data_IF_586111163827
#
_entry.id   IF_586111163827
#
_cell.length_a   1.000
_cell.length_b   1.000
_cell.length_c   1.000
_cell.angle_alpha   90.00
_cell.angle_beta   90.00
_cell.angle_gamma   90.00
#
_symmetry.space_group_name_H-M   'P 1'
#
loop_
_entity.id
_entity.type
_entity.pdbx_description
1 polymer ?
#
# COMPACT_ATOMS: atom_id res chain seq x y z
N UNK A 1 -21.80 30.54 30.34
CA UNK A 1 -23.74 30.26 30.32
C UNK A 1 -24.43 31.26 31.15
N UNK A 2 -25.41 32.32 30.34
CA UNK A 2 -26.26 32.89 31.31
C UNK A 2 -27.33 31.98 32.20
N UNK A 3 -27.15 32.33 33.56
CA UNK A 3 -27.98 31.35 34.11
C UNK A 3 -29.70 31.69 34.12
N UNK A 4 -29.92 30.87 32.75
CA UNK A 4 -31.45 31.05 32.59
C UNK A 4 -32.50 30.96 33.88
N UNK A 5 -31.50 29.98 34.93
CA UNK A 5 -32.24 29.64 36.10
C UNK A 5 -32.54 31.02 36.80
N UNK A 6 -31.43 32.21 36.75
CA UNK A 6 -30.90 33.54 37.43
C UNK A 6 -32.14 34.58 37.01
N UNK A 7 -32.42 34.21 35.58
CA UNK A 7 -33.34 35.08 34.91
C UNK A 7 -34.59 34.71 34.85
N UNK A 8 -35.25 33.19 34.83
CA UNK A 8 -36.34 32.81 35.20
C UNK A 8 -36.64 33.01 36.94
N UNK A 9 -35.81 33.21 37.81
CA UNK A 9 -36.13 33.41 38.99
C UNK A 9 -36.32 35.11 39.50
N UNK A 10 -35.86 36.18 38.57
CA UNK A 10 -35.46 37.43 38.87
C UNK A 10 -37.30 37.62 37.79
N UNK A 11 -37.44 37.01 36.73
CA UNK A 11 -38.59 37.21 36.24
C UNK A 11 -39.64 36.76 37.31
N UNK A 12 -39.93 35.49 37.84
CA UNK A 12 -40.91 35.07 39.09
C UNK A 12 -40.93 36.27 40.11
N UNK A 13 -39.71 36.88 40.71
CA UNK A 13 -39.68 37.79 41.49
C UNK A 13 -40.63 38.68 41.10
N UNK A 14 -40.43 39.52 40.30
CA UNK A 14 -40.65 40.39 39.43
C UNK A 14 -42.24 40.62 39.16
N UNK A 15 -42.66 38.74 39.12
CA UNK A 15 -43.96 38.61 38.94
C UNK A 15 -44.66 39.05 39.92
N UNK A 16 -44.08 38.50 41.66
CA UNK A 16 -45.07 38.67 43.19
C UNK A 16 -44.91 39.60 43.52
N UNK A 17 -43.65 40.92 43.11
CA UNK A 17 -43.67 41.78 43.41
C UNK A 17 -44.42 43.01 42.63
N UNK A 18 -44.55 42.47 41.60
CA UNK A 18 -45.56 43.81 40.54
C UNK A 18 -46.87 42.95 40.86
N UNK A 19 -46.99 41.80 41.08
CA UNK A 19 -48.84 41.16 41.23
C UNK A 19 -49.06 40.94 39.60
N UNK A 20 -48.19 41.34 38.70
CA UNK A 20 -48.75 41.30 37.24
C UNK A 20 -49.19 39.95 36.31
N UNK A 21 -50.41 39.51 36.09
CA UNK A 21 -50.72 37.94 35.71
C UNK A 21 -50.00 37.46 34.66
N UNK A 22 -49.54 38.92 33.85
CA UNK A 22 -49.13 38.43 32.45
C UNK A 22 -47.74 38.07 32.31
N UNK A 23 -46.62 38.40 33.92
CA UNK A 23 -45.64 38.08 34.10
C UNK A 23 -45.64 36.93 33.82
N UNK A 24 -46.86 35.69 34.64
CA UNK A 24 -46.92 34.48 34.93
C UNK A 24 -46.65 33.41 33.35
N UNK A 25 -47.48 34.24 32.59
CA UNK A 25 -47.75 33.54 31.21
C UNK A 25 -46.42 33.42 30.41
N UNK A 26 -45.73 34.94 30.90
CA UNK A 26 -44.24 34.48 29.72
C UNK A 26 -43.30 33.81 30.66
N UNK A 27 -43.27 33.48 32.21
CA UNK A 27 -42.44 32.32 32.75
C UNK A 27 -42.83 30.86 32.46
N UNK A 28 -43.98 30.74 32.12
CA UNK A 28 -44.69 29.46 31.45
C UNK A 28 -44.00 28.82 30.21
N UNK A 29 -44.35 30.44 29.46
CA UNK A 29 -44.06 29.94 27.84
C UNK A 29 -42.54 29.76 28.08
N UNK A 30 -41.43 30.66 28.85
CA UNK A 30 -40.05 30.78 28.12
C UNK A 30 -39.58 29.30 29.30
N UNK A 31 -40.07 29.08 30.15
CA UNK A 31 -39.78 28.05 30.75
C UNK A 31 -40.34 26.91 30.09
N UNK A 32 -41.20 26.52 29.35
CA UNK A 32 -41.82 25.60 28.34
C UNK A 32 -41.07 25.32 27.53
N UNK A 33 -40.42 26.66 27.02
CA UNK A 33 -39.38 26.59 25.44
C UNK A 33 -38.25 25.74 25.94
N UNK A 34 -37.55 26.20 27.23
CA UNK A 34 -36.81 25.29 27.66
C UNK A 34 -36.65 24.09 27.47
N UNK A 35 -37.65 23.51 28.42
CA UNK A 35 -37.81 22.37 28.85
C UNK A 35 -37.96 21.61 27.70
N UNK A 36 -39.05 22.07 26.73
CA UNK A 36 -39.08 21.66 25.43
C UNK A 36 -37.89 21.26 24.61
N UNK A 37 -36.98 22.38 24.63
CA UNK A 37 -35.59 22.40 24.01
C UNK A 37 -34.32 21.17 24.41
N UNK A 38 -34.39 21.17 25.63
CA UNK A 38 -33.86 20.19 26.30
C UNK A 38 -33.92 18.36 26.46
N UNK A 39 -35.09 18.18 25.77
CA UNK A 39 -36.41 17.26 25.49
C UNK A 39 -36.01 16.83 24.61
N UNK A 40 -36.32 17.98 23.13
CA UNK A 40 -35.90 17.87 21.80
C UNK A 40 -34.39 17.55 21.57
N UNK A 41 -33.41 18.40 22.16
CA UNK A 41 -32.16 18.19 22.15
C UNK A 41 -31.77 16.93 22.81
N UNK A 42 -32.45 15.92 23.37
CA UNK A 42 -31.60 14.77 24.27
C UNK A 42 -31.91 13.68 23.24
N UNK A 43 -33.03 13.78 22.49
CA UNK A 43 -33.77 12.87 21.66
C UNK A 43 -33.35 12.76 20.13
N UNK A 44 -32.92 14.33 19.39
CA UNK A 44 -32.49 14.66 18.04
C UNK A 44 -31.41 13.34 18.02
N UNK A 45 -30.28 13.14 18.47
CA UNK A 45 -29.15 12.44 18.10
C UNK A 45 -29.52 10.91 18.12
N UNK A 46 -30.05 10.20 19.45
CA UNK A 46 -30.59 8.87 19.26
C UNK A 46 -31.66 9.17 18.21
N UNK A 47 -32.30 9.91 18.17
CA UNK A 47 -33.11 9.32 16.90
C UNK A 47 -32.52 9.59 15.41
N UNK A 48 -31.35 9.26 14.96
CA UNK A 48 -30.43 9.81 13.93
C UNK A 48 -30.24 8.99 13.41
N UNK A 49 -30.23 7.80 11.95
CA UNK A 49 -29.70 7.04 12.03
C UNK A 49 -28.42 7.59 11.12
N UNK A 50 -27.08 7.00 11.47
CA UNK A 50 -26.12 7.91 10.72
C UNK A 50 -25.59 6.55 9.83
N UNK A 51 -25.68 6.44 8.42
CA UNK A 51 -24.71 5.40 7.31
C UNK A 51 -23.93 6.31 6.74
N UNK A 52 -22.96 5.70 6.67
CA UNK A 52 -21.33 6.28 5.80
C UNK A 52 -21.21 5.02 4.44
N UNK A 53 -20.88 5.82 3.32
CA UNK A 53 -20.59 4.64 2.34
C UNK A 53 -18.84 5.93 1.97
N UNK A 54 -17.74 4.83 2.00
CA UNK A 54 -16.43 5.59 1.84
C UNK A 54 -15.85 4.38 1.07
N UNK A 55 -14.98 4.78 0.11
CA UNK A 55 -14.20 4.27 -0.59
C UNK A 55 -13.32 3.48 0.27
N UNK A 56 -13.12 2.31 0.00
CA UNK A 56 -12.20 1.52 0.87
C UNK A 56 -10.65 1.29 0.49
N UNK A 57 -10.89 1.86 -0.85
CA UNK A 57 -9.32 1.37 -2.00
C UNK A 57 -9.25 2.50 -2.63
N UNK A 58 -8.29 3.35 -3.06
CA UNK A 58 -8.06 4.14 -4.25
C UNK A 58 -6.19 4.11 -4.24
N UNK A 59 -6.34 4.57 -5.75
CA UNK A 59 -4.57 5.16 -6.52
C UNK A 59 -4.27 6.47 -5.95
N UNK A 60 -2.60 6.38 -5.64
CA UNK A 60 -2.16 8.02 -5.43
C UNK A 60 -2.52 8.57 -6.79
N UNK A 61 -3.16 9.99 -6.51
CA UNK A 61 -3.53 11.13 -7.48
C UNK A 61 -5.09 11.49 -7.73
N UNK A 62 -5.61 10.09 -7.43
CA UNK A 62 -7.05 9.55 -7.58
C UNK A 62 -7.80 10.87 -6.76
N UNK A 63 -9.14 11.28 -6.88
CA UNK A 63 -9.93 11.98 -6.08
C UNK A 63 -11.15 11.03 -6.09
N UNK A 64 -11.42 10.41 -5.31
CA UNK A 64 -12.38 10.27 -4.38
C UNK A 64 -14.02 10.62 -3.43
N UNK A 65 -14.76 10.34 -3.73
CA UNK A 65 -16.02 10.54 -3.26
C UNK A 65 -16.54 10.04 -2.03
N UNK A 66 -16.85 10.21 -0.87
CA UNK A 66 -17.26 10.06 0.26
C UNK A 66 -18.44 10.56 0.85
N UNK A 67 -19.58 9.40 1.26
CA UNK A 67 -21.21 10.20 1.27
C UNK A 67 -21.40 9.73 2.98
N UNK A 68 -21.78 10.80 3.72
CA UNK A 68 -22.59 10.94 4.93
C UNK A 68 -23.87 10.61 4.23
N UNK A 69 -24.99 9.68 4.52
CA UNK A 69 -26.57 9.80 4.47
C UNK A 69 -27.25 9.53 6.04
N UNK A 70 -27.72 10.87 6.41
CA UNK A 70 -28.30 10.91 7.61
C UNK A 70 -29.96 10.75 8.08
N UNK A 71 -30.59 9.98 8.02
CA UNK A 71 -31.72 9.48 8.69
C UNK A 71 -32.65 9.38 9.87
N UNK A 72 -33.09 11.07 9.57
CA UNK A 72 -33.88 11.38 11.12
C UNK A 72 -34.90 10.83 10.88
N UNK A 73 -35.63 9.96 12.14
CA UNK A 73 -36.69 8.61 12.28
C UNK A 73 -37.46 9.26 12.94
N UNK A 74 -37.11 10.44 13.67
CA UNK A 74 -38.33 11.37 14.61
C UNK A 74 -39.30 12.01 13.87
N UNK A 75 -40.27 12.46 14.30
CA UNK A 75 -41.04 13.28 13.80
C UNK A 75 -40.74 14.85 13.52
N UNK A 76 -39.67 15.56 14.60
CA UNK A 76 -39.22 16.35 14.82
C UNK A 76 -38.13 16.59 14.09
N UNK A 77 -37.97 18.50 13.54
CA UNK A 77 -36.89 18.49 12.76
C UNK A 77 -35.99 18.47 13.79
N UNK A 78 -34.59 18.44 13.25
CA UNK A 78 -32.85 18.88 13.69
C UNK A 78 -32.93 20.14 12.84
N UNK A 79 -32.97 21.38 13.85
CA UNK A 79 -33.24 22.58 13.17
C UNK A 79 -31.70 22.75 12.60
N UNK A 80 -30.47 22.54 13.01
CA UNK A 80 -29.11 22.24 12.72
C UNK A 80 -28.37 21.41 13.54
N UNK A 81 -27.30 20.86 12.57
CA UNK A 81 -26.46 19.59 12.57
C UNK A 81 -25.50 19.70 12.05
N UNK A 82 -24.45 19.85 12.62
CA UNK A 82 -22.87 20.19 12.80
C UNK A 82 -22.54 18.99 12.13
N UNK A 83 -21.75 18.53 11.37
CA UNK A 83 -21.35 17.62 10.90
C UNK A 83 -19.56 17.61 10.94
N UNK A 84 -18.76 17.22 11.25
CA UNK A 84 -17.24 17.23 11.76
C UNK A 84 -16.65 15.75 11.39
N UNK A 85 -15.90 15.92 9.91
CA UNK A 85 -15.37 14.36 9.64
C UNK A 85 -13.94 14.87 9.78
N UNK A 86 -12.89 14.15 10.62
CA UNK A 86 -11.67 14.26 10.48
C UNK A 86 -10.98 13.57 9.18
N UNK A 87 -10.45 14.07 8.64
CA UNK A 87 -9.47 13.47 7.50
C UNK A 87 -7.82 14.08 7.58
N UNK A 88 -7.13 12.69 7.36
CA UNK A 88 -5.82 12.98 6.86
C UNK A 88 -5.34 13.58 6.58
N UNK A 89 -4.24 14.59 6.87
CA UNK A 89 -3.19 15.59 5.74
C UNK A 89 -3.53 15.35 4.53
N UNK A 90 -3.10 14.00 3.87
CA UNK A 90 -3.00 13.30 2.57
C UNK A 90 -3.85 13.43 2.10
N UNK A 91 -5.01 12.94 2.73
CA UNK A 91 -6.27 12.84 1.74
C UNK A 91 -7.35 14.68 1.68
N UNK A 92 -6.40 15.61 2.39
CA UNK A 92 -7.33 16.49 2.05
C UNK A 92 -7.15 17.53 0.72
N UNK A 93 -8.59 17.92 0.37
CA UNK A 93 -8.91 18.63 -1.37
C UNK A 93 -8.86 20.44 -1.03
N UNK A 94 -8.15 20.54 0.40
CA UNK A 94 -8.94 22.02 0.66
C UNK A 94 -10.38 22.33 1.08
N UNK A 95 -11.36 21.28 1.02
CA UNK A 95 -12.49 21.77 1.31
C UNK A 95 -12.90 21.59 3.05
N UNK A 96 -14.07 22.22 3.42
CA UNK A 96 -14.30 22.58 4.89
C UNK A 96 -14.62 21.09 5.39
N UNK A 97 -14.36 20.21 5.65
CA UNK A 97 -15.11 18.92 6.48
C UNK A 97 -15.63 18.79 7.81
N UNK A 98 -16.11 20.47 7.83
CA UNK A 98 -17.23 20.92 8.86
C UNK A 98 -18.27 21.47 7.89
N UNK A 99 -19.53 20.35 8.13
CA UNK A 99 -20.50 21.09 7.58
C UNK A 99 -22.04 21.56 8.42
N UNK A 100 -22.33 22.17 7.53
CA UNK A 100 -23.95 22.47 8.65
C UNK A 100 -24.98 22.04 8.13
N UNK A 101 -26.03 21.32 8.07
CA UNK A 101 -27.24 20.85 7.80
C UNK A 101 -28.19 20.48 8.47
N UNK A 102 -29.34 20.84 7.94
CA UNK A 102 -30.79 20.99 8.58
C UNK A 102 -31.34 19.61 8.28
N UNK A 103 -32.40 18.71 9.00
CA UNK A 103 -32.46 17.20 8.95
C UNK A 103 -33.92 17.73 9.59
N UNK A 104 -34.98 17.76 8.07
CA UNK A 104 -36.53 17.59 8.62
C UNK A 104 -36.86 16.53 9.37
N UNK A 105 -37.57 16.85 9.89
CA UNK A 105 -38.57 14.89 10.50
C UNK A 105 -38.75 14.11 9.43
N UNK A 106 -38.62 12.48 9.57
CA UNK A 106 -38.63 11.58 8.76
C UNK A 106 -37.94 11.64 7.61
N UNK A 107 -37.31 12.23 7.68
CA UNK A 107 -36.54 12.75 6.25
C UNK A 107 -35.01 12.33 6.56
N UNK A 108 -34.15 12.65 4.91
CA UNK A 108 -33.27 12.08 4.89
C UNK A 108 -32.44 13.38 4.33
N UNK A 109 -31.03 13.45 4.29
CA UNK A 109 -29.99 14.37 3.75
C UNK A 109 -29.08 13.81 4.24
N UNK A 110 -28.04 13.75 2.56
CA UNK A 110 -27.01 13.21 2.41
C UNK A 110 -25.70 14.48 1.99
N UNK A 111 -25.07 14.22 2.64
CA UNK A 111 -24.07 14.98 2.13
C UNK A 111 -22.66 13.92 1.78
N UNK A 112 -21.94 14.91 0.73
CA UNK A 112 -20.63 14.28 -0.29
C UNK A 112 -19.64 15.46 -0.08
N UNK A 113 -18.79 14.73 0.50
CA UNK A 113 -17.53 15.22 0.11
C UNK A 113 -16.08 14.82 -0.44
N UNK A 114 -15.46 15.30 -1.06
CA UNK A 114 -13.97 14.90 -1.82
C UNK A 114 -12.87 14.63 -1.39
N UNK A 115 -11.78 13.43 -0.74
CA UNK A 115 -11.01 13.31 -0.72
C UNK A 115 -9.81 13.05 -1.81
N UNK A 116 -8.54 14.08 -1.81
CA UNK A 116 -7.89 13.67 -2.93
C UNK A 116 -6.44 13.04 -2.25
N UNK A 117 -6.24 11.82 -3.13
CA UNK A 117 -5.06 10.87 -2.19
C UNK A 117 -3.97 11.46 -2.68
N UNK A 118 -3.21 12.37 -1.91
CA UNK A 118 -1.97 12.70 -2.26
C UNK A 118 -0.74 11.78 -2.14
N UNK A 119 -0.72 10.61 -1.27
CA UNK A 119 0.14 9.86 -0.93
C UNK A 119 -0.16 8.80 -0.76
N UNK A 120 0.54 7.54 -1.19
CA UNK A 120 0.01 6.21 -0.88
C UNK A 120 -0.20 5.82 1.13
N UNK A 121 -0.44 5.01 1.23
CA UNK A 121 -0.99 5.07 2.91
C UNK A 121 -1.93 4.13 3.16
N UNK A 122 -1.95 3.75 4.61
CA UNK A 122 -3.33 3.30 4.82
C UNK A 122 -3.71 4.23 6.00
N UNK A 123 -4.76 5.09 5.83
CA UNK A 123 -5.32 6.05 6.21
C UNK A 123 -6.82 5.46 7.29
N UNK A 124 -6.91 6.05 8.73
CA UNK A 124 -8.01 5.72 9.22
C UNK A 124 -8.75 7.56 8.87
N UNK A 125 -9.97 7.52 8.73
CA UNK A 125 -11.13 7.85 8.43
C UNK A 125 -11.90 8.27 9.94
N UNK A 126 -12.09 9.55 10.01
CA UNK A 126 -12.78 9.89 11.26
C UNK A 126 -12.09 9.74 12.29
N UNK A 127 -12.44 10.20 13.87
CA UNK A 127 -14.26 10.07 13.79
C UNK A 127 -15.06 10.81 13.24
N UNK A 128 -16.42 10.73 13.18
CA UNK A 128 -17.21 11.22 12.31
C UNK A 128 -17.61 11.85 13.70
N UNK A 129 -17.94 13.35 13.92
CA UNK A 129 -18.54 13.55 15.03
C UNK A 129 -19.85 14.77 14.74
N UNK A 130 -20.67 14.36 15.55
CA UNK A 130 -21.85 15.25 15.52
C UNK A 130 -22.53 16.00 16.03
N UNK A 131 -22.48 17.30 16.21
CA UNK A 131 -23.27 17.87 17.44
C UNK A 131 -24.17 18.64 16.30
N UNK A 132 -25.75 18.60 17.84
CA UNK A 132 -26.65 19.43 17.35
C UNK A 132 -27.06 19.98 18.43
N UNK A 133 -28.24 20.68 18.49
CA UNK A 133 -29.12 21.52 19.52
C UNK A 133 -30.13 22.19 18.91
N UNK A 134 -30.22 23.61 20.24
CA UNK A 134 -31.47 24.17 19.54
C UNK A 134 -31.44 25.76 18.89
N UNK A 135 -32.71 26.37 18.52
CA UNK A 135 -32.66 27.63 17.98
C UNK A 135 -31.51 28.92 18.61
N UNK A 136 -32.16 28.21 20.18
CA UNK A 136 -31.75 29.58 21.43
C UNK A 136 -30.34 29.29 22.12
N UNK A 137 -29.65 28.54 21.39
CA UNK A 137 -28.92 27.69 22.04
C UNK A 137 -28.47 27.21 23.63
N UNK A 138 -29.90 27.07 24.11
CA UNK A 138 -30.26 26.15 25.39
C UNK A 138 -29.33 25.21 25.74
N UNK A 139 -29.90 24.28 24.63
CA UNK A 139 -29.57 22.62 24.68
C UNK A 139 -28.24 21.80 23.76
N UNK A 140 -26.86 21.24 23.88
CA UNK A 140 -26.75 20.85 22.85
C UNK A 140 -26.26 19.12 23.39
N UNK A 141 -26.17 18.47 21.92
CA UNK A 141 -26.14 17.09 21.61
C UNK A 141 -25.01 16.77 20.90
N UNK A 142 -24.40 16.02 21.27
CA UNK A 142 -22.52 16.02 20.71
C UNK A 142 -22.72 13.94 20.53
N UNK A 143 -22.18 13.63 19.47
CA UNK A 143 -22.15 11.71 18.57
C UNK A 143 -20.94 11.67 18.22
N UNK A 144 -20.28 11.02 18.39
CA UNK A 144 -18.94 10.46 18.22
C UNK A 144 -19.19 8.86 17.61
N UNK A 145 -18.71 8.65 16.21
CA UNK A 145 -18.34 7.44 16.23
C UNK A 145 -17.34 7.20 16.47
N UNK A 146 -17.52 5.33 16.84
CA UNK A 146 -16.60 4.89 17.32
C UNK A 146 -15.43 4.10 16.24
N UNK A 147 -16.03 3.36 15.68
CA UNK A 147 -14.78 2.91 14.67
C UNK A 147 -15.09 3.68 13.71
N UNK A 148 -13.67 3.61 12.90
CA UNK A 148 -12.37 4.75 12.20
C UNK A 148 -12.55 3.73 11.19
N UNK A 149 -12.83 4.07 10.13
CA UNK A 149 -12.76 3.05 8.83
C UNK A 149 -11.98 3.32 7.86
N UNK A 150 -11.27 2.26 7.42
CA UNK A 150 -9.80 2.96 6.48
C UNK A 150 -9.86 2.82 5.03
N UNK A 151 -9.25 3.68 4.16
CA UNK A 151 -9.22 3.99 3.20
C UNK A 151 -7.18 3.63 2.80
N UNK A 152 -7.30 2.48 2.05
CA UNK A 152 -5.41 2.00 1.78
C UNK A 152 -5.34 2.93 0.32
N UNK A 153 -4.65 3.45 0.30
CA UNK A 153 -4.47 4.40 -0.85
C UNK A 153 -3.38 3.49 -1.45
N UNK A 154 -3.47 2.51 -2.50
CA UNK A 154 -2.29 1.86 -3.22
C UNK A 154 -1.01 3.40 -3.67
N UNK A 155 0.03 2.52 -4.29
CA UNK A 155 1.48 3.45 -4.79
C UNK A 155 0.80 3.73 -6.48
N UNK A 156 0.97 5.05 -6.65
CA UNK A 156 0.99 5.00 -8.51
C UNK A 156 1.62 3.73 -9.01
N UNK A 157 1.28 3.27 -9.98
CA UNK A 157 1.95 2.43 -10.56
C UNK A 157 1.85 2.52 -12.39
N UNK A 158 3.05 2.57 -13.11
CA UNK A 158 3.51 3.26 -13.79
C UNK A 158 3.52 1.74 -15.22
N UNK A 159 2.77 2.05 -16.41
CA UNK A 159 2.99 1.31 -17.48
C UNK A 159 4.42 0.89 -18.04
N UNK A 160 4.31 -0.51 -18.04
CA UNK A 160 6.36 -0.17 -18.67
C UNK A 160 5.63 -1.13 -19.83
N UNK A 161 6.57 -0.54 -20.62
CA UNK A 161 5.92 -0.82 -22.27
C UNK A 161 6.60 -2.21 -22.69
N UNK A 162 7.85 -3.09 -22.04
CA UNK A 162 8.41 -4.40 -22.16
C UNK A 162 9.39 -4.76 -20.92
N UNK A 163 9.37 -5.00 -19.83
CA UNK A 163 10.64 -5.25 -18.84
C UNK A 163 11.10 -6.62 -20.24
N UNK A 164 12.57 -6.71 -20.45
CA UNK A 164 13.14 -7.35 -21.36
C UNK A 164 13.61 -8.54 -20.43
N UNK A 165 12.98 -8.87 -19.56
CA UNK A 165 12.86 -9.99 -18.11
C UNK A 165 13.07 -11.44 -19.04
N UNK A 166 13.83 -12.35 -18.26
CA UNK A 166 14.17 -13.73 -19.12
C UNK A 166 12.41 -14.49 -19.09
N UNK A 167 11.76 -13.73 -20.13
CA UNK A 167 9.83 -14.26 -20.31
C UNK A 167 10.84 -15.25 -21.84
N UNK A 168 10.01 -16.94 -20.86
CA UNK A 168 9.97 -18.24 -21.75
C UNK A 168 8.51 -18.70 -20.87
N UNK A 169 7.91 -18.34 -22.04
CA UNK A 169 7.00 -19.07 -22.77
C UNK A 169 7.64 -19.76 -24.03
N UNK A 170 8.09 -21.02 -23.67
CA UNK A 170 8.74 -21.71 -24.15
C UNK A 170 8.34 -22.18 -25.45
N UNK A 171 8.01 -21.49 -26.58
CA UNK A 171 7.04 -21.49 -27.51
C UNK A 171 8.17 -20.57 -28.86
N UNK A 172 9.58 -20.14 -28.50
CA UNK A 172 10.55 -19.80 -29.50
C UNK A 172 11.90 -20.07 -29.36
N UNK A 173 12.26 -20.71 -30.24
CA UNK A 173 13.32 -20.96 -30.59
C UNK A 173 14.65 -20.33 -29.71
N UNK A 174 15.22 -20.54 -28.72
CA UNK A 174 16.01 -19.96 -27.75
C UNK A 174 17.11 -21.26 -27.80
N UNK A 175 18.23 -21.22 -28.77
CA UNK A 175 19.48 -21.84 -28.97
C UNK A 175 20.41 -21.71 -26.89
N UNK A 176 19.76 -22.04 -25.65
CA UNK A 176 20.56 -21.49 -24.81
C UNK A 176 21.31 -22.95 -24.85
N UNK A 177 22.82 -23.04 -24.53
CA UNK A 177 23.63 -23.90 -24.09
C UNK A 177 23.65 -24.24 -22.41
N UNK A 178 22.50 -23.41 -21.71
CA UNK A 178 22.06 -24.08 -20.68
C UNK A 178 21.26 -25.35 -20.32
N UNK A 179 21.50 -26.15 -19.88
CA UNK A 179 20.65 -27.64 -19.63
C UNK A 179 19.32 -27.06 -18.59
N UNK A 180 18.30 -27.00 -19.32
CA UNK A 180 16.88 -26.63 -18.90
C UNK A 180 17.10 -28.27 -18.11
N UNK A 181 16.42 -28.15 -16.75
CA UNK A 181 16.32 -29.35 -16.07
C UNK A 181 14.80 -29.54 -16.44
N UNK A 182 14.93 -30.80 -17.20
CA UNK A 182 13.73 -31.11 -18.12
C UNK A 182 12.79 -32.05 -16.67
N UNK A 183 11.63 -31.93 -16.30
CA UNK A 183 11.15 -32.76 -15.49
C UNK A 183 10.50 -34.13 -16.21
N UNK A 184 11.35 -34.84 -15.67
CA UNK A 184 11.04 -36.28 -16.59
C UNK A 184 9.78 -37.04 -16.38
N UNK A 185 8.58 -36.26 -15.27
CA UNK A 185 7.74 -36.69 -15.00
C UNK A 185 5.98 -35.88 -15.86
N UNK A 186 6.87 -35.00 -16.48
CA UNK A 186 5.98 -34.23 -17.41
C UNK A 186 5.98 -34.34 -19.02
N UNK A 187 5.98 -35.11 -19.66
CA UNK A 187 6.08 -35.28 -20.94
C UNK A 187 5.13 -34.51 -21.21
N UNK A 188 5.78 -33.39 -22.44
CA UNK A 188 4.93 -32.27 -23.40
C UNK A 188 4.70 -33.20 -24.83
N UNK A 189 5.49 -33.88 -25.18
CA UNK A 189 4.93 -34.91 -26.63
C UNK A 189 6.27 -35.25 -26.99
N UNK A 190 6.34 -35.53 -28.29
CA UNK A 190 7.18 -36.61 -28.86
C UNK A 190 7.88 -35.87 -30.07
N UNK A 191 9.27 -35.93 -30.63
CA UNK A 191 10.00 -35.34 -31.93
C UNK A 191 11.03 -35.92 -32.66
N UNK A 192 10.96 -35.81 -33.56
CA UNK A 192 11.96 -36.68 -34.57
C UNK A 192 13.54 -36.61 -33.99
N UNK A 193 14.33 -37.50 -33.43
CA UNK A 193 15.45 -37.71 -33.02
C UNK A 193 16.81 -36.60 -34.17
N UNK A 194 17.42 -36.40 -33.43
CA UNK A 194 18.71 -35.74 -34.06
C UNK A 194 20.11 -36.25 -33.44
N UNK A 195 20.89 -35.89 -34.37
CA UNK A 195 22.48 -36.30 -33.53
C UNK A 195 22.78 -35.63 -32.87
N UNK A 196 23.51 -36.24 -31.03
CA UNK A 196 23.41 -35.33 -30.27
C UNK A 196 22.14 -35.15 -29.14
N UNK A 197 21.21 -36.17 -29.27
CA UNK A 197 20.32 -36.55 -28.65
C UNK A 197 20.39 -37.84 -27.98
N UNK A 198 20.27 -37.71 -26.56
CA UNK A 198 20.46 -39.13 -25.58
C UNK A 198 19.76 -39.73 -25.66
N UNK A 199 20.26 -41.44 -26.45
CA UNK A 199 19.42 -42.53 -26.40
C UNK A 199 18.52 -43.02 -24.91
N UNK A 200 18.49 -42.52 -23.91
CA UNK A 200 17.96 -42.43 -22.93
C UNK A 200 16.14 -41.82 -22.93
N UNK A 201 16.24 -40.44 -23.56
CA UNK A 201 15.06 -40.43 -23.92
C UNK A 201 13.92 -40.43 -25.25
N UNK A 202 14.49 -41.75 -25.47
CA UNK A 202 14.48 -42.14 -26.93
C UNK A 202 12.32 -42.67 -26.51
N UNK A 203 11.67 -42.44 -26.80
CA UNK A 203 10.22 -42.96 -26.81
C UNK A 203 9.77 -44.65 -27.58
N UNK A 204 10.59 -45.27 -27.28
CA UNK A 204 9.82 -46.45 -27.61
C UNK A 204 8.87 -46.94 -28.31
N UNK A 205 7.84 -46.66 -27.57
CA UNK A 205 6.38 -47.12 -27.98
C UNK A 205 5.70 -45.98 -29.46
N UNK A 206 6.38 -44.94 -29.19
CA UNK A 206 5.79 -44.37 -30.11
C UNK A 206 6.81 -44.50 -31.47
N UNK A 207 8.29 -44.81 -31.01
CA UNK A 207 8.84 -44.73 -32.37
C UNK A 207 8.56 -46.33 -33.04
N UNK A 208 7.98 -47.15 -32.54
CA UNK A 208 7.82 -48.61 -33.28
C UNK A 208 6.62 -48.68 -33.73
N UNK A 209 5.56 -47.22 -33.09
CA UNK A 209 4.56 -46.88 -34.43
C UNK A 209 4.57 -46.06 -35.64
N UNK A 210 5.69 -45.44 -35.59
CA UNK A 210 6.29 -44.12 -36.85
C UNK A 210 6.99 -44.64 -37.31
N UNK A 211 7.74 -45.80 -37.37
CA UNK A 211 8.44 -46.15 -37.89
C UNK A 211 10.11 -45.61 -37.82
N UNK A 212 9.86 -44.62 -37.49
CA UNK A 212 11.02 -43.13 -36.74
C UNK A 212 11.17 -43.27 -35.59
N UNK A 213 12.88 -42.59 -35.66
CA UNK A 213 13.27 -42.59 -33.86
C UNK A 213 12.56 -41.36 -33.38
N UNK A 214 11.60 -41.46 -32.54
CA UNK A 214 11.09 -40.08 -31.58
C UNK A 214 11.70 -40.31 -30.23
N UNK A 215 12.03 -38.89 -29.76
CA UNK A 215 12.99 -38.52 -28.64
C UNK A 215 11.75 -38.00 -28.09
N UNK A 216 11.07 -37.89 -26.41
CA UNK A 216 10.74 -37.74 -25.40
C UNK A 216 10.57 -36.00 -25.51
N UNK A 217 9.66 -35.44 -25.63
CA UNK A 217 9.60 -33.74 -25.22
C UNK A 217 9.12 -33.55 -24.15
N UNK A 218 10.44 -32.86 -22.65
CA UNK A 218 9.29 -32.73 -21.75
C UNK A 218 9.34 -31.78 -21.62
N UNK A 219 8.51 -30.76 -20.53
CA UNK A 219 8.10 -29.40 -20.04
C UNK A 219 9.41 -29.00 -19.25
N UNK A 220 9.54 -27.77 -19.61
CA UNK A 220 10.28 -27.06 -18.63
C UNK A 220 10.05 -27.41 -17.35
N UNK A 221 10.53 -27.90 -16.25
CA UNK A 221 10.68 -28.19 -14.82
C UNK A 221 10.36 -26.90 -13.98
N UNK A 222 10.69 -25.40 -14.39
CA UNK A 222 10.46 -24.68 -13.27
C UNK A 222 9.70 -23.25 -13.80
N UNK A 223 8.73 -22.50 -13.30
CA UNK A 223 8.30 -21.33 -13.81
C UNK A 223 9.34 -20.14 -13.28
N UNK A 224 9.89 -19.62 -13.53
CA UNK A 224 10.99 -18.92 -13.25
C UNK A 224 10.30 -17.77 -12.64
N UNK A 225 10.49 -17.99 -11.35
CA UNK A 225 9.61 -16.91 -9.86
C UNK A 225 10.99 -15.75 -9.99
N UNK A 226 9.82 -14.68 -10.17
CA UNK A 226 10.77 -13.29 -10.01
C UNK A 226 10.52 -12.95 -8.62
N UNK A 227 11.68 -12.45 -8.15
CA UNK A 227 11.07 -12.19 -6.30
C UNK A 227 11.66 -10.56 -6.44
N UNK A 228 10.79 -9.61 -6.23
CA UNK A 228 11.30 -8.31 -5.98
C UNK A 228 11.73 -7.91 -4.90
N UNK A 229 13.13 -7.46 -4.64
CA UNK A 229 13.71 -7.16 -3.33
C UNK A 229 13.87 -5.44 -2.88
N UNK A 230 12.90 -4.74 -2.19
CA UNK A 230 12.88 -3.40 -2.15
C UNK A 230 13.38 -2.79 -0.55
N UNK A 231 14.38 -2.25 -1.04
CA UNK A 231 15.47 -1.92 0.16
C UNK A 231 14.94 -0.02 0.80
N UNK A 232 14.55 -0.40 1.90
CA UNK A 232 13.69 0.67 2.60
C UNK A 232 13.93 0.46 3.92
N UNK A 233 15.39 0.57 4.18
CA UNK A 233 16.20 0.89 4.78
C UNK A 233 16.66 2.58 4.99
N UNK A 234 16.29 3.39 6.18
CA UNK A 234 16.17 5.17 6.02
C UNK A 234 17.60 5.28 5.78
N UNK A 235 19.06 4.56 6.10
CA UNK A 235 20.52 4.76 6.59
C UNK A 235 20.62 4.55 4.81
N UNK A 236 20.35 3.83 4.09
CA UNK A 236 20.78 3.49 2.83
C UNK A 236 20.43 4.80 1.78
N UNK A 237 19.55 5.85 2.14
CA UNK A 237 19.11 6.92 1.31
C UNK A 237 20.13 8.35 1.73
N UNK A 238 20.05 8.86 1.17
CA UNK A 238 20.69 9.90 1.32
C UNK A 238 19.99 11.09 2.19
N UNK A 239 20.20 12.03 3.29
CA UNK A 239 19.03 12.36 3.95
C UNK A 239 18.39 13.49 3.21
N UNK A 240 18.60 14.12 1.96
CA UNK A 240 17.76 14.77 0.93
C UNK A 240 16.45 13.92 0.19
N UNK A 241 17.26 12.93 0.00
CA UNK A 241 16.02 12.07 -1.17
C UNK A 241 15.59 10.39 -0.16
N UNK A 242 15.77 10.66 1.19
CA UNK A 242 15.09 10.10 2.32
C UNK A 242 13.45 9.28 1.62
N UNK A 243 12.85 10.77 1.79
CA UNK A 243 11.93 10.76 1.69
C UNK A 243 11.08 10.49 0.05
N UNK A 244 11.80 11.36 -0.99
CA UNK A 244 11.39 11.52 -2.68
C UNK A 244 11.80 10.00 -3.13
N UNK A 245 13.15 9.51 -2.74
CA UNK A 245 13.69 8.15 -3.15
C UNK A 245 13.23 6.52 -2.76
N UNK A 246 12.27 6.97 -1.64
CA UNK A 246 11.85 5.68 -0.97
C UNK A 246 10.58 5.60 -1.56
N UNK A 247 9.73 6.67 -1.93
CA UNK A 247 8.80 6.61 -2.43
C UNK A 247 8.40 6.20 -4.01
N UNK A 248 9.51 6.63 -4.18
CA UNK A 248 9.97 6.25 -5.84
C UNK A 248 10.47 4.73 -5.98
N UNK A 249 10.86 4.35 -4.91
CA UNK A 249 11.31 3.05 -5.41
C UNK A 249 10.01 2.17 -4.64
N UNK A 250 9.25 2.63 -4.10
CA UNK A 250 7.46 1.85 -3.70
C UNK A 250 7.12 2.24 -5.28
N UNK A 251 7.40 2.96 -5.82
CA UNK A 251 6.80 3.33 -6.98
C UNK A 251 7.36 2.22 -8.19
N UNK A 252 8.71 2.09 -8.03
CA UNK A 252 9.08 1.28 -9.01
C UNK A 252 8.97 0.20 -8.79
N UNK A 253 8.97 -0.59 -7.89
CA UNK A 253 8.29 -2.04 -7.41
C UNK A 253 7.19 -2.64 -7.30
N UNK A 254 5.92 -1.51 -7.32
CA UNK A 254 4.67 -1.75 -7.71
C UNK A 254 4.78 -1.93 -9.19
N UNK A 255 5.04 -0.87 -9.93
CA UNK A 255 5.47 -1.05 -11.40
C UNK A 255 6.02 -1.89 -12.10
N UNK A 256 7.02 -2.72 -11.27
CA UNK A 256 7.67 -4.20 -12.02
C UNK A 256 6.89 -5.28 -11.68
N UNK A 257 6.14 -5.03 -10.23
CA UNK A 257 5.41 -6.09 -9.51
C UNK A 257 4.12 -6.21 -10.67
N UNK A 258 3.38 -5.14 -11.21
CA UNK A 258 2.16 -5.09 -11.81
C UNK A 258 2.62 -5.39 -13.29
N UNK A 259 3.89 -5.30 -13.88
CA UNK A 259 4.32 -5.66 -15.52
C UNK A 259 4.12 -7.13 -15.60
N UNK A 260 4.82 -7.73 -14.52
CA UNK A 260 5.44 -9.33 -14.17
C UNK A 260 4.35 -10.15 -14.30
N UNK A 261 3.23 -9.80 -13.07
CA UNK A 261 1.86 -10.61 -13.24
C UNK A 261 1.38 -9.95 -14.48
N UNK A 262 0.93 -8.84 -15.07
CA UNK A 262 0.68 -8.36 -16.36
C UNK A 262 1.08 -9.44 -17.67
N UNK A 263 2.21 -9.67 -17.52
CA UNK A 263 2.85 -10.75 -18.51
C UNK A 263 2.28 -12.62 -17.90
N UNK A 264 1.79 -12.42 -16.87
CA UNK A 264 1.43 -14.14 -16.72
C UNK A 264 2.61 -14.50 -15.89
N UNK A 265 3.46 -14.18 -15.43
CA UNK A 265 4.98 -14.53 -14.48
C UNK A 265 4.19 -14.74 -13.40
N UNK A 266 5.22 -15.66 -11.97
CA UNK A 266 5.02 -16.06 -10.76
C UNK A 266 5.74 -14.39 -10.12
N UNK A 267 5.71 -13.70 -9.23
CA UNK A 267 6.57 -12.90 -8.76
C UNK A 267 6.15 -12.77 -7.20
N UNK A 268 6.76 -12.27 -6.39
CA UNK A 268 7.11 -11.87 -4.89
C UNK A 268 7.68 -10.74 -4.68
N UNK A 269 7.63 -10.26 -3.28
CA UNK A 269 7.69 -9.01 -2.70
C UNK A 269 8.43 -9.33 -1.45
N UNK A 270 10.04 -9.07 -1.27
CA UNK A 270 10.54 -9.26 -0.04
C UNK A 270 11.02 -7.46 0.36
N UNK A 271 10.85 -7.43 1.56
CA UNK A 271 11.66 -5.88 1.75
C UNK A 271 11.93 -5.66 3.40
N UNK A 272 12.88 -4.99 3.63
CA UNK A 272 13.54 -4.60 4.65
C UNK A 272 12.75 -3.42 5.74
N UNK A 273 11.74 -2.86 5.03
CA UNK A 273 10.89 -2.02 5.25
C UNK A 273 10.21 -2.16 7.19
N UNK A 274 9.30 -1.31 7.13
CA UNK A 274 8.40 -1.34 8.54
C UNK A 274 7.16 -1.57 8.21
N UNK A 275 6.42 -2.80 8.21
CA UNK A 275 5.24 -2.71 8.22
C UNK A 275 4.66 -2.65 9.49
N UNK A 276 3.74 -1.75 10.13
CA UNK A 276 3.29 -1.33 11.09
C UNK A 276 1.91 -1.70 11.53
N UNK A 277 1.40 -3.01 10.51
CA UNK A 277 0.12 -3.82 10.52
C UNK A 277 0.86 -5.25 11.32
N UNK A 278 2.24 -5.33 10.71
CA UNK A 278 2.67 -6.86 10.98
C UNK A 278 2.41 -7.23 12.50
N UNK A 279 1.37 -7.89 12.88
CA UNK A 279 1.74 -8.48 14.66
C UNK A 279 2.81 -9.54 14.89
N UNK A 280 4.21 -8.53 14.69
CA UNK A 280 4.76 -9.57 15.64
C UNK A 280 4.24 -10.12 17.04
N UNK A 281 4.40 -11.56 16.84
CA UNK A 281 3.61 -11.77 18.53
C UNK A 281 3.85 -10.63 19.84
N UNK A 282 3.08 -9.88 20.50
CA UNK A 282 3.06 -9.60 21.05
C UNK A 282 3.07 -10.11 22.29
N UNK A 283 3.56 -11.39 22.49
CA UNK A 283 4.20 -12.15 24.13
C UNK A 283 5.72 -12.59 23.78
N UNK A 284 6.39 -12.34 22.73
CA UNK A 284 7.36 -12.58 22.74
C UNK A 284 8.36 -11.39 22.20
N UNK A 285 9.18 -10.70 22.98
CA UNK A 285 9.94 -9.29 22.91
C UNK A 285 11.06 -9.34 22.14
N UNK A 286 10.65 -9.86 21.06
CA UNK A 286 11.50 -10.04 19.56
C UNK A 286 12.03 -9.04 18.96
N UNK A 287 13.04 -8.39 18.45
CA UNK A 287 14.04 -7.68 17.61
C UNK A 287 13.31 -7.37 16.75
N UNK A 288 12.34 -8.28 15.90
CA UNK A 288 11.58 -8.39 14.61
C UNK A 288 10.37 -7.75 14.25
N UNK A 289 9.78 -6.88 15.69
CA UNK A 289 8.33 -6.21 15.85
C UNK A 289 7.85 -5.34 14.58
N UNK A 290 7.25 -5.63 13.76
CA UNK A 290 7.07 -4.90 12.63
C UNK A 290 7.98 -5.10 11.07
N UNK A 291 8.74 -6.39 11.23
CA UNK A 291 8.86 -6.98 9.53
C UNK A 291 8.29 -6.83 8.65
N UNK A 292 8.08 -7.03 7.77
CA UNK A 292 7.36 -6.85 6.81
C UNK A 292 7.43 -8.21 5.84
N UNK A 293 6.20 -9.38 5.76
CA UNK A 293 6.37 -10.89 6.04
C UNK A 293 6.76 -11.15 4.45
N UNK A 294 7.52 -11.41 4.02
CA UNK A 294 7.58 -11.66 2.71
C UNK A 294 6.31 -12.73 1.83
N UNK A 295 6.35 -11.98 0.94
CA UNK A 295 5.53 -12.35 -0.19
C UNK A 295 5.50 -13.25 -1.31
N UNK A 296 5.33 -14.47 -1.36
CA UNK A 296 6.03 -15.53 -2.23
C UNK A 296 5.49 -15.16 -3.54
N UNK A 297 6.53 -16.06 -4.63
CA UNK A 297 6.00 -15.80 -6.02
C UNK A 297 4.65 -16.60 -6.39
N UNK A 298 3.97 -15.78 -6.79
CA UNK A 298 2.61 -16.09 -7.67
C UNK A 298 2.12 -15.64 -8.13
N UNK A 299 1.22 -15.81 -9.27
CA UNK A 299 0.53 -14.67 -10.21
C UNK A 299 -1.15 -14.43 -9.70
N UNK A 300 -1.53 -13.77 -10.89
CA UNK A 300 -2.89 -13.67 -11.09
C UNK A 300 -3.00 -12.04 -10.08
N UNK A 301 -4.56 -11.46 -10.47
CA UNK A 301 -4.42 -9.83 -10.22
C UNK A 301 -4.93 -10.33 -8.61
N UNK A 302 -5.07 -10.70 -7.87
CA UNK A 302 -5.55 -11.20 -6.35
C UNK A 302 -3.90 -10.71 -5.78
N UNK A 303 -3.00 -11.63 -6.55
CA UNK A 303 -2.19 -11.41 -5.77
C UNK A 303 -1.16 -10.11 -5.71
N UNK A 304 -1.20 -9.32 -7.00
CA UNK A 304 -0.60 -8.06 -7.34
C UNK A 304 -1.78 -7.22 -6.28
N UNK A 305 -2.87 -7.23 -6.21
CA UNK A 305 -3.56 -6.11 -5.06
C UNK A 305 -2.88 -6.52 -3.51
N UNK A 306 -2.57 -7.96 -3.16
CA UNK A 306 -1.65 -8.27 -1.56
C UNK A 306 -0.52 -7.35 -1.81
N UNK A 307 0.33 -7.70 -3.04
CA UNK A 307 1.85 -6.94 -3.09
C UNK A 307 0.97 -5.13 -2.82
N UNK A 308 0.76 -4.54 -3.72
CA UNK A 308 0.26 -3.33 -3.61
C UNK A 308 -0.36 -2.73 -2.35
N UNK A 309 -1.39 -3.81 -1.31
CA UNK A 309 -1.38 -3.49 -0.12
C UNK A 309 -0.38 -2.99 0.53
N UNK A 310 0.46 -4.21 0.49
CA UNK A 310 1.92 -4.08 1.47
C UNK A 310 2.32 -3.16 1.02
N UNK A 311 2.74 -2.93 0.06
CA UNK A 311 3.37 -1.16 -0.95
C UNK A 311 2.59 -0.24 -0.07
N UNK A 312 1.40 -0.28 -0.12
CA UNK A 312 0.33 0.74 0.23
C UNK A 312 0.94 1.21 1.69
N UNK A 313 1.02 0.35 2.81
CA UNK A 313 1.47 0.77 4.38
C UNK A 313 2.79 0.79 5.01
N UNK A 314 4.19 -0.15 4.11
CA UNK A 314 5.31 -0.22 4.26
C UNK A 314 5.39 1.25 4.28
N UNK A 315 6.68 1.23 5.09
CA UNK A 315 7.33 2.24 5.85
C UNK A 315 8.24 2.57 5.90
N UNK A 316 9.63 3.24 5.38
CA UNK A 316 10.76 3.45 5.67
C UNK A 316 11.49 3.01 7.32
N UNK A 317 12.41 2.35 7.49
CA UNK A 317 12.40 1.64 8.68
C UNK A 317 13.75 2.58 9.18
N UNK A 318 13.38 2.58 10.35
CA UNK A 318 14.63 3.92 10.94
C UNK A 318 15.63 2.56 12.35
N UNK A 319 16.52 2.50 11.99
CA UNK A 319 17.36 1.17 13.41
C UNK A 319 17.98 2.07 14.02
N UNK A 320 16.71 2.43 15.88
CA UNK A 320 17.43 2.89 16.27
C UNK A 320 18.55 3.27 17.28
N UNK A 321 19.99 1.96 16.38
CA UNK A 321 21.02 2.00 17.27
C UNK A 321 21.82 2.50 16.42
N UNK A 322 21.72 2.53 15.36
CA UNK A 322 22.34 3.73 14.25
C UNK A 322 22.10 4.74 14.59
N UNK A 323 23.46 5.41 14.53
CA UNK A 323 24.01 6.90 14.50
C UNK A 323 23.98 6.93 13.43
N UNK A 324 23.04 8.94 12.61
CA UNK A 324 22.73 8.94 12.04
C UNK A 324 24.24 9.86 11.03
N UNK A 325 24.80 9.46 10.34
CA UNK A 325 26.28 9.46 10.42
C UNK A 325 25.91 11.40 9.71
N UNK A 326 26.31 12.15 10.12
CA UNK A 326 26.56 13.06 10.19
C UNK A 326 27.40 13.75 9.07
N UNK A 327 28.35 13.11 8.99
CA UNK A 327 29.86 13.54 8.42
C UNK A 327 30.14 12.06 7.10
N UNK A 328 30.48 12.34 6.22
CA UNK A 328 31.53 11.30 5.04
C UNK A 328 30.47 10.01 4.84
N UNK A 329 30.29 10.29 3.82
CA UNK A 329 29.79 9.42 2.73
C UNK A 329 30.29 7.87 2.75
N UNK A 330 29.55 7.33 3.78
CA UNK A 330 29.84 5.93 4.16
C UNK A 330 28.08 5.61 4.77
N UNK A 331 28.00 5.13 3.51
CA UNK A 331 26.78 3.95 3.93
C UNK A 331 27.14 2.94 4.09
N UNK A 332 26.30 1.90 5.32
CA UNK A 332 25.45 1.87 6.26
C UNK A 332 25.97 0.86 7.29
N UNK A 333 25.99 1.01 8.44
CA UNK A 333 26.51 0.14 9.64
C UNK A 333 24.93 -0.01 10.11
N UNK A 334 23.83 -0.17 9.73
CA UNK A 334 22.68 -0.57 9.94
C UNK A 334 22.30 -2.12 10.20
N UNK A 335 21.86 -2.61 10.86
CA UNK A 335 21.74 -3.57 11.26
C UNK A 335 20.48 -4.58 10.05
N UNK A 336 19.74 -2.81 9.13
CA UNK A 336 18.75 -4.00 8.21
C UNK A 336 19.11 -3.26 7.30
N UNK A 337 20.58 -2.73 7.09
CA UNK A 337 21.53 -2.96 5.74
C UNK A 337 21.42 -3.85 5.33
N UNK A 338 20.84 -3.55 3.11
CA UNK A 338 20.42 -4.67 2.42
C UNK A 338 21.71 -5.91 2.19
N UNK A 339 23.01 -5.47 2.15
CA UNK A 339 24.06 -5.93 2.52
C UNK A 339 24.13 -7.72 3.77
N UNK A 340 24.16 -7.07 4.87
CA UNK A 340 23.46 -8.31 5.97
C UNK A 340 22.37 -8.48 6.31
N UNK A 341 21.16 -7.74 5.92
CA UNK A 341 20.04 -8.26 6.21
C UNK A 341 19.37 -9.46 4.81
N UNK A 342 20.06 -9.23 3.38
CA UNK A 342 19.08 -9.78 2.53
C UNK A 342 19.70 -11.44 2.46
N UNK A 343 20.77 -12.05 2.88
CA UNK A 343 21.30 -13.29 2.91
C UNK A 343 20.29 -14.26 3.37
N UNK A 344 19.96 -14.02 4.51
CA UNK A 344 19.25 -14.65 5.44
C UNK A 344 18.10 -14.89 5.37
N UNK A 345 17.44 -13.54 4.36
CA UNK A 345 15.50 -13.60 4.09
C UNK A 345 15.35 -14.36 2.46
N UNK A 346 16.81 -14.18 1.72
CA UNK A 346 16.53 -15.33 0.22
C UNK A 346 16.90 -16.83 0.39
N UNK A 347 17.05 -17.30 1.41
CA UNK A 347 17.86 -18.65 1.55
C UNK A 347 16.69 -19.51 1.60
N UNK A 348 15.52 -19.12 1.13
CA UNK A 348 14.91 -20.53 0.47
C UNK A 348 13.81 -20.08 -0.43
N UNK A 349 14.89 -19.05 -1.08
CA UNK A 349 14.70 -19.18 -3.10
C UNK A 349 15.13 -20.49 -3.81
N UNK A 350 14.89 -21.23 -4.62
CA UNK A 350 14.89 -21.76 -5.41
C UNK A 350 16.05 -21.68 -6.08
N UNK A 351 16.55 -22.76 -7.12
CA UNK A 351 17.75 -22.05 -8.26
C UNK A 351 16.91 -21.60 -9.06
N UNK A 352 17.54 -20.72 -10.22
CA UNK A 352 17.42 -20.02 -11.15
C UNK A 352 16.38 -18.81 -11.37
N UNK A 353 15.65 -18.37 -9.86
CA UNK A 353 15.09 -17.63 -9.68
C UNK A 353 15.74 -16.45 -9.98
N UNK A 354 14.58 -15.01 -10.30
CA UNK A 354 15.11 -13.77 -10.59
C UNK A 354 14.81 -12.89 -9.53
N UNK A 355 16.31 -12.28 -8.96
CA UNK A 355 15.78 -11.37 -8.01
C UNK A 355 16.35 -9.96 -8.30
N UNK A 356 15.18 -8.79 -8.72
CA UNK A 356 14.83 -8.03 -8.91
C UNK A 356 15.11 -7.02 -7.65
N UNK A 357 16.53 -6.38 -7.32
CA UNK A 357 16.64 -5.52 -6.52
C UNK A 357 16.52 -3.84 -6.66
N UNK A 358 15.61 -3.33 -6.00
CA UNK A 358 15.00 -2.02 -5.71
C UNK A 358 15.48 -1.28 -4.69
N UNK A 359 16.95 -0.99 -5.47
CA UNK A 359 17.60 0.28 -3.94
C UNK A 359 17.85 1.52 -4.03
N UNK A 360 17.92 2.57 -3.36
CA UNK A 360 18.87 3.43 -3.44
C UNK A 360 20.63 3.81 -3.95
N UNK A 361 21.13 2.79 -3.26
CA UNK A 361 22.57 2.87 -3.52
C UNK A 361 23.15 1.48 -3.41
N UNK A 362 24.02 1.38 -4.51
CA UNK A 362 25.41 0.07 -4.98
C UNK A 362 26.39 0.23 -4.24
N UNK A 363 26.51 -0.37 -2.75
CA UNK A 363 28.38 -0.10 -1.99
C UNK A 363 28.61 -1.63 -2.45
N UNK A 364 30.10 -1.61 -2.09
CA UNK A 364 30.75 -2.58 -2.24
C UNK A 364 30.63 -3.82 -1.43
N UNK A 365 30.17 -4.11 -0.20
CA UNK A 365 29.55 -4.95 0.16
C UNK A 365 28.22 -5.15 -0.05
N UNK A 366 27.57 -4.72 -0.70
CA UNK A 366 26.88 -5.25 -1.55
C UNK A 366 26.53 -5.96 -2.39
N UNK A 367 27.43 -5.17 -3.23
CA UNK A 367 28.01 -6.10 -4.79
C UNK A 367 28.46 -7.61 -4.75
N UNK A 368 29.26 -7.88 -3.19
CA UNK A 368 29.66 -8.78 -2.60
C UNK A 368 28.73 -10.23 -2.46
N UNK A 369 27.76 -9.23 -1.65
CA UNK A 369 26.24 -10.11 -1.10
C UNK A 369 25.95 -10.73 -2.48
N UNK A 370 25.49 -9.63 -3.41
CA UNK A 370 24.89 -10.10 -4.75
C UNK A 370 25.85 -11.00 -5.32
N UNK A 371 27.13 -10.98 -5.81
CA UNK A 371 27.86 -11.96 -6.42
C UNK A 371 28.06 -13.16 -5.91
N UNK A 372 27.99 -13.38 -3.96
CA UNK A 372 27.44 -14.58 -3.95
C UNK A 372 26.24 -15.58 -4.18
N UNK A 373 25.11 -14.70 -3.93
CA UNK A 373 23.71 -15.02 -4.36
C UNK A 373 24.09 -15.41 -5.88
N UNK A 374 24.30 -14.40 -6.61
CA UNK A 374 24.57 -15.16 -8.02
C UNK A 374 25.55 -16.51 -8.54
N UNK A 375 26.32 -16.54 -7.70
CA UNK A 375 27.09 -17.86 -7.82
C UNK A 375 26.40 -19.17 -6.98
N UNK A 376 25.27 -18.78 -6.10
CA UNK A 376 24.31 -19.60 -5.81
C UNK A 376 23.17 -20.48 -7.12
N UNK A 377 23.48 -19.21 -8.16
CA UNK A 377 22.68 -19.76 -9.44
C UNK A 377 21.22 -19.45 -9.51
N UNK A 378 21.07 -18.07 -8.48
CA UNK A 378 19.98 -16.97 -8.86
C UNK A 378 20.63 -16.13 -9.50
N UNK A 379 19.50 -15.61 -10.50
CA UNK A 379 19.62 -14.10 -11.56
C UNK A 379 19.44 -12.73 -10.83
N UNK A 380 20.54 -12.54 -10.58
CA UNK A 380 20.34 -11.08 -9.91
C UNK A 380 20.43 -9.80 -10.77
N UNK A 381 19.28 -9.02 -10.81
CA UNK A 381 19.64 -7.97 -11.11
C UNK A 381 19.02 -6.14 -9.89
N UNK A 382 19.95 -5.39 -10.29
CA UNK A 382 19.27 -4.13 -10.15
C UNK A 382 19.21 -2.88 -10.33
N UNK A 383 17.79 -2.39 -9.91
CA UNK A 383 17.53 -1.22 -9.98
C UNK A 383 17.48 -0.06 -8.83
N UNK A 384 19.20 0.88 -9.43
CA UNK A 384 19.23 1.58 -8.64
C UNK A 384 18.35 3.45 -8.93
N UNK A 385 17.74 3.54 -7.45
CA UNK A 385 16.39 4.80 -7.55
C UNK A 385 17.09 6.05 -7.09
N UNK A 386 17.77 6.39 -7.01
CA UNK A 386 18.74 7.63 -6.25
C UNK A 386 19.98 7.53 -7.22
N UNK A 387 20.30 9.05 -7.28
CA UNK A 387 21.49 9.20 -8.17
C UNK A 387 22.71 9.10 -7.12
N UNK A 388 23.45 7.88 -8.15
CA UNK A 388 24.98 7.98 -7.07
C UNK A 388 26.07 8.32 -7.79
N UNK A 389 26.87 9.16 -7.34
CA UNK A 389 28.16 9.59 -7.68
C UNK A 389 29.27 8.05 -8.44
N UNK A 390 29.48 8.41 -9.56
CA UNK A 390 30.45 7.13 -10.15
C UNK A 390 29.70 5.66 -10.58
N UNK A 391 28.31 5.98 -10.80
CA UNK A 391 27.41 4.79 -11.22
C UNK A 391 28.14 4.38 -11.81
N UNK A 392 28.60 4.47 -13.40
CA UNK A 392 29.31 3.80 -14.12
C UNK A 392 30.67 2.94 -14.21
N UNK A 393 31.36 3.38 -13.10
CA UNK A 393 32.52 2.66 -12.05
C UNK A 393 31.74 1.08 -11.52
N UNK A 394 30.39 1.70 -10.75
CA UNK A 394 30.16 0.75 -10.06
C UNK A 394 29.26 -0.46 -10.92
N UNK A 395 28.53 0.47 -12.13
CA UNK A 395 27.88 -0.44 -13.22
C UNK A 395 28.70 -1.79 -13.51
N UNK A 396 29.92 -1.06 -14.33
CA UNK A 396 30.86 -1.23 -14.70
C UNK A 396 31.97 -2.89 -14.08
N UNK A 397 31.97 -2.27 -13.04
CA UNK A 397 32.17 -3.44 -11.72
C UNK A 397 31.44 -4.81 -11.62
N UNK A 398 30.03 -4.40 -11.22
CA UNK A 398 28.79 -5.51 -11.22
C UNK A 398 28.54 -6.08 -12.92
N UNK A 399 29.01 -5.22 -13.55
CA UNK A 399 28.57 -6.39 -14.88
C UNK A 399 29.56 -7.59 -15.07
N UNK A 400 31.06 -6.99 -14.67
CA UNK A 400 32.22 -7.84 -14.57
C UNK A 400 31.82 -9.12 -13.26
N UNK A 401 30.66 -8.87 -12.58
CA UNK A 401 31.05 -9.86 -11.58
C UNK A 401 29.60 -10.66 -11.97
N UNK A 402 28.62 -10.80 -13.08
CA UNK A 402 27.39 -10.96 -13.95
C UNK A 402 26.14 -10.33 -13.14
N UNK A 403 26.57 -9.23 -12.84
CA UNK A 403 25.17 -8.87 -12.05
C UNK A 403 25.08 -7.43 -13.21
N UNK A 404 23.58 -7.58 -13.71
CA UNK A 404 23.22 -6.59 -14.44
C UNK A 404 22.61 -5.39 -13.36
N UNK A 405 22.89 -4.10 -13.57
CA UNK A 405 22.39 -2.86 -13.13
C UNK A 405 22.04 -1.78 -13.71
N UNK A 406 20.93 -0.86 -13.66
CA UNK A 406 20.06 -0.31 -14.06
C UNK A 406 20.20 0.72 -13.71
N UNK A 407 19.95 2.31 -13.78
CA UNK A 407 19.23 3.46 -13.05
C UNK A 407 17.69 3.95 -13.74
N UNK A 408 16.80 4.13 -12.65
CA UNK A 408 15.67 4.23 -13.23
C UNK A 408 15.55 5.43 -12.08
N UNK A 409 16.08 6.83 -12.62
CA UNK A 409 15.80 8.08 -11.97
C UNK A 409 14.44 9.02 -11.90
N UNK A 410 14.02 8.64 -13.15
CA UNK A 410 12.99 9.66 -13.44
C UNK A 410 11.80 8.16 -14.33
N UNK A 411 10.40 8.64 -14.10
CA UNK A 411 9.55 7.67 -14.75
C UNK A 411 9.70 7.29 -16.38
N UNK A 412 10.20 8.13 -17.07
CA UNK A 412 11.17 8.04 -18.60
C UNK A 412 12.45 6.83 -18.29
N UNK A 413 13.10 6.90 -17.62
CA UNK A 413 14.31 5.81 -17.57
C UNK A 413 13.96 4.50 -16.97
N UNK A 414 12.50 4.35 -16.14
CA UNK A 414 11.90 3.03 -15.75
C UNK A 414 11.19 2.53 -17.14
N UNK A 415 10.42 3.22 -17.86
CA UNK A 415 9.91 2.65 -19.19
C UNK A 415 10.62 2.53 -20.51
N UNK A 416 12.18 3.05 -20.74
CA UNK A 416 13.09 2.87 -20.83
C UNK A 416 13.75 1.21 -20.96
N UNK A 417 14.00 0.82 -19.30
CA UNK A 417 14.18 0.04 -18.83
C UNK A 417 13.45 -1.28 -19.48
N UNK A 418 12.27 -1.05 -20.17
CA UNK A 418 11.46 -2.14 -21.44
C UNK A 418 12.17 -1.86 -22.34
N UNK A 419 11.96 -1.25 -23.07
CA UNK A 419 12.55 -1.22 -24.36
C UNK A 419 13.51 -1.25 -24.83
N UNK A 420 14.92 -0.99 -23.75
CA UNK A 420 16.20 -1.74 -23.90
C UNK A 420 16.61 -3.31 -23.89
N UNK A 421 15.67 -3.96 -23.75
CA UNK A 421 15.67 -5.02 -23.71
C UNK A 421 16.72 -6.07 -22.45
N UNK A 422 16.51 -5.23 -21.53
CA UNK A 422 17.79 -4.81 -20.55
C UNK A 422 18.06 -5.97 -19.34
N UNK A 423 17.02 -7.30 -19.76
CA UNK A 423 17.35 -8.45 -19.20
C UNK A 423 17.21 -9.31 -19.60
N UNK A 424 18.14 -9.26 -20.71
CA UNK A 424 18.79 -10.38 -22.10
C UNK A 424 19.74 -10.34 -21.58
N UNK A 425 20.51 -11.35 -20.65
CA UNK A 425 21.19 -12.08 -20.25
C UNK A 425 21.13 -13.46 -20.61
N UNK A 426 22.02 -14.25 -21.94
CA UNK A 426 22.46 -14.91 -22.89
C UNK A 426 21.60 -15.86 -23.72
#
# INVERSE_FOLDING_TARGET
MFDFFALLLVLFLMAVFLRLDWIYYLIYVVGGIWAFSHWQTRRSLNSLMVRRRLPTRAFTGETVDAEVVLHNTSLLPIPWLRIQESVPLNLQTGESYRLVASVGGRSKATRTFRLFCHRRGYYALGPLRLNAGDLFGFAQSAWEEQEKPHLTVYPKVLTLEQLGLPSRLPFGILRSRQRIFMDPTRMAGVRPYASGDSMRHIHWRASAHDDTLLVKKFQPSMALTTMIVLDLDQFSYPPRERLGGSEWAVVVAASLASHIIGQRQETGLITNGLDPFSDGDANQGDANQGDAHPIPGMNGQGHLMGILELLARIELRRDPDAEDPMEEGLLSPSRFALHNWLPSHVNGLGWGTTLILVTPHISDPLLWSLHALNRRGLNVQVVAVVRQPGFEKVSNQAEAMGIHVHQALWESDLAQLGQQGGFHGI
#
